data_IF_635065761769
#
_entry.id   IF_635065761769
#
_cell.length_a   1.000
_cell.length_b   1.000
_cell.length_c   1.000
_cell.angle_alpha   90.00
_cell.angle_beta   90.00
_cell.angle_gamma   90.00
#
_symmetry.space_group_name_H-M   'P 1'
#
loop_
_entity.id
_entity.type
_entity.pdbx_description
1 polymer ?
#
# COMPACT_ATOMS: atom_id res chain seq x y z
N UNK A 1 5.73 4.91 -19.86
CA UNK A 1 3.87 4.30 -20.00
C UNK A 1 3.63 3.46 -19.21
N UNK A 2 2.30 3.29 -17.90
CA UNK A 2 2.33 2.52 -17.22
C UNK A 2 0.75 2.10 -16.87
N UNK A 3 0.49 1.18 -16.87
CA UNK A 3 -0.97 1.30 -16.72
C UNK A 3 -1.08 -0.46 -15.74
N UNK A 4 -2.16 -0.33 -14.77
CA UNK A 4 -2.54 -1.57 -14.14
C UNK A 4 -3.32 -2.06 -15.48
N UNK A 5 -3.96 -3.41 -15.08
CA UNK A 5 -4.30 -4.30 -16.16
C UNK A 5 -5.27 -5.41 -15.57
N UNK A 6 -6.71 -4.85 -15.23
CA UNK A 6 -7.67 -6.36 -14.96
C UNK A 6 -8.48 -6.37 -15.74
N UNK A 7 -8.56 -7.96 -16.09
CA UNK A 7 -9.69 -8.88 -16.83
C UNK A 7 -10.63 -9.01 -16.02
N UNK A 8 -11.71 -9.06 -16.57
CA UNK A 8 -12.87 -8.70 -15.74
C UNK A 8 -13.57 -10.16 -16.16
N UNK A 9 -13.28 -11.53 -14.90
CA UNK A 9 -13.90 -12.87 -15.49
C UNK A 9 -12.82 -13.97 -16.18
N UNK A 10 -12.95 -14.89 -15.99
CA UNK A 10 -11.69 -15.87 -16.62
C UNK A 10 -12.21 -15.65 -18.18
N UNK A 11 -11.21 -15.29 -18.86
CA UNK A 11 -11.15 -14.68 -20.25
C UNK A 11 -10.37 -15.54 -20.79
N UNK A 12 -10.39 -16.77 -21.60
CA UNK A 12 -9.10 -17.07 -22.02
C UNK A 12 -9.39 -17.37 -24.14
N UNK A 13 -8.40 -17.45 -24.59
CA UNK A 13 -8.36 -17.12 -25.81
C UNK A 13 -7.04 -16.28 -26.87
N UNK A 14 -7.65 -16.47 -27.82
CA UNK A 14 -6.79 -15.78 -29.00
C UNK A 14 -6.71 -13.78 -28.92
N UNK A 15 -6.52 -13.64 -27.91
CA UNK A 15 -6.49 -11.99 -27.58
C UNK A 15 -5.15 -11.46 -27.10
N UNK A 16 -4.63 -9.88 -26.80
CA UNK A 16 -3.26 -9.51 -26.41
C UNK A 16 -3.92 -8.49 -26.16
N UNK A 17 -4.16 -8.37 -24.63
CA UNK A 17 -4.77 -6.75 -24.01
C UNK A 17 -2.93 -6.28 -23.39
N UNK A 18 -2.88 -4.86 -23.29
CA UNK A 18 -1.97 -4.28 -22.08
C UNK A 18 -1.51 -2.72 -22.74
N UNK A 19 -0.38 -2.29 -22.55
CA UNK A 19 0.73 -1.53 -22.96
C UNK A 19 1.09 -1.60 -24.24
N UNK A 20 1.04 -0.63 -25.17
CA UNK A 20 1.41 -0.49 -26.58
C UNK A 20 2.40 0.76 -26.67
N UNK A 21 3.44 1.13 -27.64
CA UNK A 21 4.33 1.50 -27.97
C UNK A 21 4.41 1.40 -29.47
N UNK A 22 4.16 2.97 -30.25
CA UNK A 22 4.33 2.47 -31.72
C UNK A 22 5.73 3.40 -31.97
N UNK A 23 6.69 2.84 -32.77
CA UNK A 23 7.94 3.67 -33.26
C UNK A 23 8.08 3.85 -34.66
N UNK A 24 8.53 4.57 -35.08
CA UNK A 24 8.63 5.18 -36.26
C UNK A 24 10.49 5.18 -36.85
N UNK A 25 10.85 4.37 -37.45
CA UNK A 25 11.98 4.15 -38.27
C UNK A 25 12.08 4.04 -39.42
N UNK A 26 12.65 5.03 -40.16
CA UNK A 26 13.24 4.67 -41.55
C UNK A 26 11.53 5.30 -42.47
N UNK A 27 10.63 5.42 -42.08
CA UNK A 27 9.20 5.95 -42.49
C UNK A 27 8.05 4.53 -42.41
N UNK A 28 8.84 3.70 -41.24
CA UNK A 28 8.04 2.47 -41.26
C UNK A 28 7.73 2.31 -39.70
N UNK A 29 6.66 1.84 -39.49
CA UNK A 29 5.84 1.97 -37.85
C UNK A 29 6.00 0.58 -37.25
N UNK A 30 6.65 0.58 -36.08
CA UNK A 30 6.73 -1.11 -35.69
C UNK A 30 6.02 -0.72 -34.03
N UNK A 31 5.19 -1.69 -33.66
CA UNK A 31 4.44 -1.42 -32.34
C UNK A 31 4.91 -2.78 -31.55
N UNK A 32 5.46 -2.60 -30.40
CA UNK A 32 5.81 -3.19 -29.58
C UNK A 32 4.79 -2.71 -28.20
N UNK A 33 4.53 -4.08 -27.57
CA UNK A 33 3.56 -4.35 -26.80
C UNK A 33 4.05 -5.17 -25.84
N UNK A 34 3.61 -5.08 -24.59
CA UNK A 34 2.96 -5.23 -23.12
C UNK A 34 2.07 -5.76 -22.46
N UNK A 35 1.55 -7.06 -21.86
CA UNK A 35 0.39 -7.56 -21.48
C UNK A 35 -0.29 -8.67 -21.54
N UNK A 36 -1.41 -9.08 -21.26
CA UNK A 36 -1.76 -10.34 -20.88
C UNK A 36 -1.89 -10.78 -22.77
N UNK A 37 -1.50 -12.14 -22.44
CA UNK A 37 -1.71 -12.81 -23.81
C UNK A 37 -2.69 -14.07 -23.71
N UNK A 38 -4.27 -14.22 -24.35
CA UNK A 38 -4.74 -15.37 -23.38
C UNK A 38 -4.82 -15.71 -22.68
N UNK A 39 -5.21 -14.98 -21.72
CA UNK A 39 -5.91 -14.89 -20.29
C UNK A 39 -4.54 -15.53 -19.27
N UNK A 40 -3.47 -16.07 -19.65
CA UNK A 40 -2.53 -16.84 -18.80
C UNK A 40 -0.98 -16.77 -18.84
N UNK A 41 -1.10 -16.08 -19.56
CA UNK A 41 0.53 -15.33 -19.84
C UNK A 41 0.85 -13.38 -20.10
N UNK A 42 1.94 -13.55 -19.42
CA UNK A 42 2.25 -12.08 -19.31
C UNK A 42 3.07 -12.33 -20.91
N UNK A 43 3.14 -11.34 -21.70
CA UNK A 43 3.60 -11.03 -23.63
C UNK A 43 4.54 -9.84 -23.40
N UNK A 44 5.92 -10.00 -24.05
CA UNK A 44 6.33 -8.86 -25.13
C UNK A 44 5.76 -9.01 -25.77
N UNK A 45 5.23 -8.31 -27.07
CA UNK A 45 5.01 -8.75 -28.33
C UNK A 45 5.57 -7.58 -29.22
N UNK A 46 5.69 -8.07 -30.74
CA UNK A 46 5.90 -7.01 -31.70
C UNK A 46 5.23 -7.15 -32.92
N UNK A 47 4.68 -6.30 -33.54
CA UNK A 47 3.92 -6.12 -35.08
C UNK A 47 5.07 -5.36 -35.56
N UNK A 48 5.18 -5.84 -37.15
CA UNK A 48 6.29 -5.29 -37.71
C UNK A 48 4.65 -4.41 -38.62
N UNK A 49 5.67 -3.88 -39.84
CA UNK A 49 4.91 -2.93 -40.82
C UNK A 49 3.83 -3.75 -41.79
N UNK A 50 4.72 -4.89 -42.00
CA UNK A 50 3.49 -6.14 -42.89
C UNK A 50 2.41 -6.95 -41.77
N UNK A 51 2.12 -6.37 -40.74
CA UNK A 51 1.32 -6.92 -39.42
C UNK A 51 1.64 -8.44 -39.15
N UNK A 52 2.63 -8.78 -39.74
CA UNK A 52 3.14 -9.72 -38.92
C UNK A 52 3.59 -9.69 -37.32
N UNK A 53 3.10 -10.28 -36.62
CA UNK A 53 2.72 -10.38 -35.33
C UNK A 53 3.93 -11.05 -34.85
N UNK A 54 4.79 -11.06 -33.93
CA UNK A 54 5.58 -11.94 -33.22
C UNK A 54 6.17 -11.92 -31.55
N UNK A 55 6.29 -12.89 -30.81
CA UNK A 55 6.15 -12.83 -29.25
C UNK A 55 7.57 -13.20 -29.07
N UNK A 56 8.15 -11.77 -28.76
CA UNK A 56 9.58 -11.41 -28.32
C UNK A 56 9.47 -12.14 -26.36
N UNK A 57 9.07 -12.16 -25.72
CA UNK A 57 8.94 -12.57 -24.55
C UNK A 57 7.78 -13.31 -23.95
N UNK A 58 7.71 -14.51 -23.47
CA UNK A 58 6.41 -14.48 -22.65
C UNK A 58 6.36 -15.79 -21.54
N UNK A 59 5.66 -15.60 -20.26
CA UNK A 59 5.79 -16.05 -19.08
C UNK A 59 4.29 -16.41 -18.28
N UNK A 60 4.15 -17.67 -17.78
CA UNK A 60 2.91 -17.90 -17.19
C UNK A 60 2.69 -16.81 -16.34
N UNK A 61 1.20 -16.46 -16.44
CA UNK A 61 0.83 -15.77 -15.21
C UNK A 61 -0.26 -16.54 -14.89
N UNK A 62 -0.65 -16.36 -13.06
CA UNK A 62 -1.58 -16.64 -12.82
C UNK A 62 -2.71 -15.61 -12.37
N UNK A 63 -3.97 -15.92 -12.68
CA UNK A 63 -5.45 -15.66 -13.07
C UNK A 63 -5.92 -14.95 -11.68
N UNK A 64 -5.27 -14.97 -10.93
CA UNK A 64 -5.91 -14.12 -9.58
C UNK A 64 -5.82 -12.64 -9.68
N UNK A 65 -4.72 -11.97 -9.87
CA UNK A 65 -4.63 -10.52 -9.44
C UNK A 65 -4.93 -9.38 -10.75
N UNK A 66 -4.60 -7.92 -10.39
CA UNK A 66 -4.84 -7.44 -11.51
C UNK A 66 -2.85 -7.12 -12.38
N UNK A 67 -2.52 -6.90 -13.52
CA UNK A 67 -1.51 -6.87 -13.90
C UNK A 67 -0.95 -5.50 -14.13
N UNK A 68 -0.13 -5.57 -13.33
CA UNK A 68 0.58 -4.17 -13.44
C UNK A 68 1.74 -4.07 -14.79
N UNK A 69 1.87 -3.23 -15.81
CA UNK A 69 2.56 -3.35 -16.81
C UNK A 69 3.34 -1.76 -16.74
N UNK A 70 4.43 -1.57 -17.19
CA UNK A 70 5.44 -0.46 -17.36
C UNK A 70 6.41 -0.90 -18.78
N UNK A 71 6.36 0.30 -19.86
CA UNK A 71 7.35 0.58 -21.16
C UNK A 71 8.08 1.65 -20.83
N UNK A 72 9.04 1.63 -20.32
CA UNK A 72 10.48 2.81 -20.41
C UNK A 72 11.14 2.77 -21.48
N UNK A 73 11.56 4.17 -21.79
CA UNK A 73 12.29 4.15 -22.76
C UNK A 73 13.95 5.00 -22.18
N UNK A 74 14.68 3.80 -22.41
CA UNK A 74 16.12 4.50 -21.83
C UNK A 74 17.33 4.58 -22.89
N UNK A 75 17.48 5.95 -23.20
CA UNK A 75 17.80 6.55 -24.36
C UNK A 75 17.42 5.65 -25.65
N UNK A 76 18.19 4.37 -26.35
CA UNK A 76 17.79 3.67 -26.77
C UNK A 76 17.02 2.53 -27.24
N UNK A 77 16.58 1.96 -25.78
CA UNK A 77 16.44 0.99 -25.24
C UNK A 77 14.99 0.96 -25.16
N UNK A 78 13.89 0.51 -25.32
CA UNK A 78 12.77 0.03 -24.41
C UNK A 78 13.00 -1.26 -23.62
N UNK A 79 12.38 -0.74 -22.17
CA UNK A 79 12.40 -1.55 -21.53
C UNK A 79 10.90 -1.68 -21.15
N UNK A 80 10.84 -3.14 -21.09
CA UNK A 80 9.68 -3.86 -20.46
C UNK A 80 9.72 -4.21 -19.23
N UNK A 81 8.86 -3.95 -18.17
CA UNK A 81 8.41 -4.26 -16.57
C UNK A 81 6.77 -4.88 -16.64
N UNK A 82 7.25 -5.46 -15.53
CA UNK A 82 6.21 -5.99 -14.76
C UNK A 82 5.99 -6.43 -13.19
N UNK A 83 5.23 -5.90 -12.53
CA UNK A 83 5.35 -5.59 -10.98
C UNK A 83 4.11 -7.25 -10.66
N UNK A 84 4.98 -8.26 -10.20
CA UNK A 84 4.39 -9.52 -9.26
C UNK A 84 4.14 -9.66 -8.82
N UNK A 85 4.92 -7.91 -7.26
CA UNK A 85 5.08 -7.93 -5.99
C UNK A 85 4.70 -6.49 -5.57
N UNK A 86 5.54 -5.68 -4.57
CA UNK A 86 5.69 -4.75 -4.72
C UNK A 86 6.94 -3.84 -5.54
N UNK A 87 7.60 -4.62 -6.33
CA UNK A 87 8.49 -3.93 -7.02
C UNK A 87 8.31 -4.34 -8.10
N UNK A 88 8.93 -3.47 -9.57
CA UNK A 88 8.55 -3.72 -11.02
C UNK A 88 10.21 -4.44 -11.08
N UNK A 89 9.93 -5.68 -12.35
CA UNK A 89 10.99 -6.18 -12.66
C UNK A 89 11.46 -6.23 -13.89
N UNK A 90 11.97 -6.16 -14.80
CA UNK A 90 12.80 -6.12 -16.35
C UNK A 90 12.22 -7.17 -16.59
N UNK A 91 11.53 -7.60 -17.54
CA UNK A 91 11.49 -8.90 -18.25
C UNK A 91 11.39 -8.71 -19.59
N UNK A 92 11.50 -7.98 -20.41
CA UNK A 92 12.55 -7.59 -21.34
C UNK A 92 12.78 -6.19 -21.84
N UNK A 93 14.35 -6.28 -22.70
CA UNK A 93 15.09 -5.06 -23.21
C UNK A 93 15.22 -5.38 -24.50
N UNK A 94 14.48 -4.07 -25.35
CA UNK A 94 14.78 -3.72 -27.06
C UNK A 94 15.74 -2.83 -27.34
N UNK A 95 16.86 -3.28 -27.80
CA UNK A 95 17.14 -1.81 -28.60
C UNK A 95 17.16 -1.80 -29.70
N UNK A 96 16.71 -0.17 -30.08
CA UNK A 96 16.02 0.79 -31.07
C UNK A 96 17.63 0.62 -31.75
N UNK A 97 17.27 1.13 -33.67
CA UNK A 97 18.20 2.19 -34.02
C UNK A 97 18.29 3.55 -33.70
N UNK A 98 19.13 3.97 -33.67
CA UNK A 98 19.70 5.16 -33.31
C UNK A 98 18.47 6.31 -34.27
N UNK A 99 18.10 7.15 -33.59
CA UNK A 99 17.32 8.07 -34.56
C UNK A 99 15.66 7.59 -34.58
N UNK A 100 15.39 6.58 -33.94
CA UNK A 100 13.92 5.91 -34.00
C UNK A 100 13.14 7.16 -32.83
N UNK A 101 12.00 7.25 -33.25
CA UNK A 101 11.24 8.04 -32.96
C UNK A 101 9.85 7.30 -32.52
N UNK A 102 9.88 7.40 -30.80
CA UNK A 102 8.09 7.11 -30.53
C UNK A 102 6.94 8.27 -30.80
N UNK A 103 6.36 7.80 -31.49
CA UNK A 103 5.08 8.39 -31.93
C UNK A 103 3.90 8.09 -31.53
N UNK A 104 3.52 7.41 -31.18
CA UNK A 104 2.29 7.11 -30.39
C UNK A 104 2.19 5.73 -29.52
N UNK A 105 1.53 5.56 -28.69
CA UNK A 105 1.15 4.85 -27.54
C UNK A 105 0.20 5.02 -26.12
N UNK A 106 -0.52 3.83 -25.64
CA UNK A 106 -1.71 3.43 -25.19
C UNK A 106 -1.65 2.18 -24.78
N UNK A 107 -3.43 2.44 -23.94
CA UNK A 107 -3.82 0.42 -23.72
C UNK A 107 -4.33 0.66 -25.10
N UNK A 108 -4.01 -1.13 -24.88
CA UNK A 108 -4.82 -1.70 -26.69
C UNK A 108 -5.39 -3.38 -25.99
N UNK A 109 -6.06 -3.14 -26.82
CA UNK A 109 -6.81 -4.45 -26.54
C UNK A 109 -6.75 -5.09 -28.51
N UNK A 110 -6.82 -6.30 -28.23
CA UNK A 110 -6.46 -6.78 -29.94
C UNK A 110 -6.67 -8.21 -29.56
N UNK A 111 -7.84 -8.75 -30.96
CA UNK A 111 -7.73 -10.36 -30.96
C UNK A 111 -7.42 -10.33 -32.51
N UNK A 112 -7.39 -11.58 -32.72
CA UNK A 112 -7.18 -12.64 -34.08
C UNK A 112 -8.51 -12.63 -34.67
N UNK A 113 -9.73 -12.97 -34.08
CA UNK A 113 -10.86 -12.91 -34.41
C UNK A 113 -11.94 -11.60 -33.60
N UNK A 114 -13.19 -11.45 -34.02
CA UNK A 114 -14.04 -11.17 -33.26
C UNK A 114 -14.12 -11.98 -32.12
N UNK A 115 -13.79 -10.99 -30.70
CA UNK A 115 -14.26 -11.68 -29.54
C UNK A 115 -14.89 -10.48 -28.65
N UNK A 116 -15.59 -10.82 -27.43
CA UNK A 116 -15.96 -9.99 -26.56
C UNK A 116 -14.90 -10.13 -25.36
N UNK A 117 -14.36 -9.16 -24.86
CA UNK A 117 -13.14 -8.68 -24.27
C UNK A 117 -13.35 -7.41 -23.39
N UNK A 118 -13.87 -7.78 -21.96
CA UNK A 118 -13.81 -7.04 -20.60
C UNK A 118 -12.61 -6.68 -20.54
N UNK A 119 -12.31 -5.52 -20.24
CA UNK A 119 -10.65 -5.14 -19.57
C UNK A 119 -10.56 -3.33 -19.14
N UNK A 120 -10.19 -3.56 -17.46
CA UNK A 120 -10.05 -2.13 -16.84
C UNK A 120 -8.87 -1.75 -17.52
N UNK A 121 -8.60 -0.70 -17.88
CA UNK A 121 -7.19 -0.16 -17.25
C UNK A 121 -7.28 1.22 -16.20
N UNK A 122 -6.79 1.18 -15.69
CA UNK A 122 -7.26 1.70 -13.94
C UNK A 122 -6.74 3.03 -14.17
N UNK A 123 -4.65 3.59 -15.18
CA UNK A 123 -4.26 5.15 -15.40
C UNK A 123 -3.30 4.68 -16.66
N UNK A 124 -2.98 5.39 -17.01
CA UNK A 124 -2.13 5.90 -17.75
C UNK A 124 -1.31 6.59 -18.23
N UNK A 125 0.26 6.53 -17.55
CA UNK A 125 0.72 7.40 -17.45
C UNK A 125 1.85 7.94 -18.22
N UNK A 126 1.71 9.14 -19.17
CA UNK A 126 3.17 9.42 -20.16
C UNK A 126 4.15 10.23 -19.78
N UNK A 127 4.90 9.43 -19.09
CA UNK A 127 6.19 10.26 -18.86
C UNK A 127 7.43 10.01 -19.81
N UNK A 128 7.91 11.76 -20.40
CA UNK A 128 9.24 11.80 -20.82
C UNK A 128 10.34 11.66 -19.43
N UNK A 129 11.05 10.51 -19.80
CA UNK A 129 12.04 10.19 -18.82
C UNK A 129 12.90 10.85 -18.60
N UNK A 130 12.83 12.45 -19.37
CA UNK A 130 13.40 13.59 -18.88
C UNK A 130 12.59 14.60 -18.08
N UNK A 131 11.61 14.45 -17.81
CA UNK A 131 10.75 15.29 -17.02
C UNK A 131 10.31 14.44 -15.81
N UNK A 132 10.57 13.61 -15.21
CA UNK A 132 9.84 12.97 -13.45
C UNK A 132 11.44 12.51 -12.79
N UNK A 133 11.14 13.69 -11.74
CA UNK A 133 11.74 13.63 -10.52
C UNK A 133 12.64 11.84 -10.28
N UNK A 134 13.52 11.51 -9.74
CA UNK A 134 13.96 10.45 -9.05
C UNK A 134 13.34 9.59 -7.76
N UNK A 135 13.05 10.95 -7.15
CA UNK A 135 12.05 10.78 -6.00
C UNK A 135 10.49 10.91 -5.88
N UNK A 136 10.08 10.54 -7.28
CA UNK A 136 8.25 10.60 -7.36
C UNK A 136 7.61 9.25 -6.72
N UNK A 137 8.41 8.23 -6.64
CA UNK A 137 7.84 7.15 -6.34
C UNK A 137 8.59 6.99 -4.54
N UNK A 138 9.50 8.16 -4.17
CA UNK A 138 9.81 7.61 -2.45
C UNK A 138 9.79 8.63 -1.41
N UNK A 139 9.21 9.54 -2.11
CA UNK A 139 8.90 11.33 -1.47
C UNK A 139 7.22 11.17 -1.26
N UNK A 140 6.67 11.39 -0.04
CA UNK A 140 5.27 11.38 -0.21
C UNK A 140 4.57 12.38 0.74
N UNK A 141 3.33 13.18 0.94
CA UNK A 141 2.75 13.63 1.94
C UNK A 141 2.05 12.99 2.87
N UNK A 142 2.45 12.78 4.27
CA UNK A 142 2.06 11.65 5.13
C UNK A 142 0.91 12.06 5.94
N UNK A 143 1.28 13.80 5.95
CA UNK A 143 0.03 14.16 7.25
C UNK A 143 0.13 15.79 6.55
N UNK A 144 -1.38 16.32 6.61
CA UNK A 144 -1.51 17.84 6.44
C UNK A 144 -2.49 18.33 7.83
N UNK A 145 -2.03 19.45 8.40
CA UNK A 145 -2.41 19.68 9.44
C UNK A 145 -3.05 20.82 9.11
N UNK A 146 -4.35 21.46 7.80
CA UNK A 146 -4.38 22.31 7.34
C UNK A 146 -5.80 23.36 7.97
N UNK A 147 -6.40 22.83 9.14
CA UNK A 147 -6.97 23.87 10.19
C UNK A 147 -7.08 23.25 11.76
N UNK A 148 -5.89 23.50 12.07
CA UNK A 148 -6.08 23.16 13.58
C UNK A 148 -6.48 24.31 14.27
N UNK A 149 -6.63 23.58 15.69
CA UNK A 149 -7.51 24.16 16.68
C UNK A 149 -6.45 25.32 17.34
N UNK A 150 -6.77 26.22 18.03
CA UNK A 150 -5.89 27.82 18.25
C UNK A 150 -5.28 28.37 17.16
N UNK A 151 -5.39 28.11 15.61
CA UNK A 151 -5.31 28.91 14.35
C UNK A 151 -4.14 29.02 13.27
N UNK A 152 -4.33 29.40 12.09
CA UNK A 152 -2.96 29.04 11.43
C UNK A 152 -1.94 29.30 11.24
N UNK A 153 -1.57 29.45 12.42
CA UNK A 153 0.22 29.41 13.09
C UNK A 153 0.74 28.20 13.58
N UNK A 154 -0.46 27.11 14.07
CA UNK A 154 -0.02 25.69 13.85
C UNK A 154 -0.08 24.87 12.66
N UNK A 155 -0.24 25.09 11.16
CA UNK A 155 -0.77 24.37 10.24
C UNK A 155 1.00 23.57 10.03
N UNK A 156 0.93 22.91 9.43
CA UNK A 156 2.29 22.10 8.46
C UNK A 156 1.85 21.07 7.67
N UNK A 157 2.63 20.78 6.66
CA UNK A 157 3.19 19.90 5.77
C UNK A 157 3.90 18.76 6.30
N UNK A 158 3.67 17.84 6.31
CA UNK A 158 4.49 16.18 7.24
C UNK A 158 4.99 15.49 5.51
N UNK A 159 5.99 15.44 5.07
CA UNK A 159 6.89 14.64 4.17
C UNK A 159 7.23 13.49 5.25
N UNK A 160 7.33 12.18 4.15
CA UNK A 160 7.63 10.93 4.86
C UNK A 160 8.58 10.32 3.22
N UNK A 161 9.89 9.69 3.36
CA UNK A 161 10.75 9.33 2.89
C UNK A 161 10.21 7.47 2.84
N UNK A 162 9.71 7.53 1.80
CA UNK A 162 8.67 5.95 1.52
C UNK A 162 9.93 4.90 0.73
N UNK A 163 11.05 5.56 0.14
CA UNK A 163 12.25 5.33 -0.06
C UNK A 163 12.90 4.10 0.70
N UNK A 164 13.54 3.65 -0.37
CA UNK A 164 14.73 2.76 0.77
C UNK A 164 16.28 3.26 0.74
N UNK A 165 16.55 4.89 0.62
CA UNK A 165 17.47 5.28 0.22
C UNK A 165 17.35 6.62 1.19
N UNK A 166 18.31 7.74 1.68
CA UNK A 166 18.39 9.22 1.32
C UNK A 166 18.26 9.88 0.62
N UNK A 167 17.39 10.69 0.28
CA UNK A 167 16.86 11.96 -0.15
C UNK A 167 17.51 13.19 0.17
N UNK A 168 18.42 13.85 -0.51
CA UNK A 168 18.67 15.15 -0.60
C UNK A 168 17.84 16.12 -0.94
N UNK A 169 17.30 17.39 -0.28
CA UNK A 169 15.83 17.68 -0.76
C UNK A 169 16.44 19.32 -1.10
N UNK A 170 17.47 19.86 -1.33
CA UNK A 170 18.52 21.05 -1.62
C UNK A 170 18.15 21.07 -2.83
N UNK A 171 17.13 22.35 -3.12
CA UNK A 171 15.95 23.18 -4.01
C UNK A 171 15.09 22.75 -4.40
N UNK A 172 14.44 21.71 -3.34
CA UNK A 172 12.98 21.28 -3.85
C UNK A 172 12.18 22.46 -3.23
N UNK A 173 10.75 22.63 -3.38
CA UNK A 173 10.20 23.82 -3.01
C UNK A 173 8.41 23.54 -3.48
N UNK A 174 7.83 23.92 -2.55
CA UNK A 174 6.50 24.15 -2.37
C UNK A 174 6.49 25.82 -3.41
N UNK A 175 6.32 25.65 -4.80
CA UNK A 175 5.81 26.93 -5.40
C UNK A 175 4.91 27.71 -4.66
N UNK A 176 5.33 28.83 -5.33
CA UNK A 176 4.19 30.16 -4.74
C UNK A 176 2.61 30.04 -5.00
N UNK A 177 2.49 30.68 -3.59
CA UNK A 177 0.83 30.31 -4.07
C UNK A 177 -0.07 29.18 -4.40
N UNK A 178 0.50 28.02 -3.99
CA UNK A 178 0.36 26.39 -3.96
C UNK A 178 1.43 25.57 -3.20
N UNK A 179 1.11 25.73 -1.73
CA UNK A 179 -0.20 26.32 -1.42
C UNK A 179 0.10 27.66 -0.23
N UNK A 180 0.98 27.83 -0.05
CA UNK A 180 1.07 29.21 0.85
C UNK A 180 2.64 30.13 0.07
N UNK A 181 3.59 31.10 0.43
CA UNK A 181 4.47 31.56 -0.30
C UNK A 181 5.40 30.85 -0.34
N UNK A 182 6.31 30.63 -1.25
CA UNK A 182 7.14 29.70 -1.94
C UNK A 182 7.78 29.54 -0.47
N UNK A 183 8.55 28.15 -0.63
CA UNK A 183 9.35 27.57 0.53
C UNK A 183 10.13 27.06 -0.08
N UNK A 184 11.66 26.93 -0.34
CA UNK A 184 12.83 26.24 -0.86
C UNK A 184 13.46 25.24 0.40
N UNK A 185 13.40 24.26 0.07
CA UNK A 185 14.53 23.18 0.93
C UNK A 185 15.66 23.16 0.66
N UNK A 186 16.65 24.07 2.17
CA UNK A 186 17.63 23.88 2.44
C UNK A 186 18.32 22.59 2.10
N UNK A 187 19.78 22.84 2.31
CA UNK A 187 20.98 21.42 2.30
C UNK A 187 20.43 20.54 3.18
N UNK A 188 19.30 19.59 3.13
CA UNK A 188 18.65 19.09 3.94
C UNK A 188 18.72 17.33 3.50
N UNK A 189 19.51 16.24 4.29
CA UNK A 189 19.86 14.77 4.07
C UNK A 189 18.09 14.08 4.66
N UNK A 190 17.41 13.75 3.97
CA UNK A 190 16.15 13.38 4.52
C UNK A 190 16.60 11.37 4.66
N UNK A 191 16.69 10.96 5.89
CA UNK A 191 16.71 9.76 5.67
C UNK A 191 15.44 8.87 5.03
N UNK A 192 16.00 7.57 4.61
CA UNK A 192 14.98 6.45 4.62
C UNK A 192 14.05 6.16 5.66
N UNK A 193 12.70 6.37 5.61
CA UNK A 193 11.50 5.92 6.74
C UNK A 193 12.01 7.36 7.73
N UNK A 194 12.50 8.06 7.56
CA UNK A 194 11.94 9.66 8.34
C UNK A 194 10.96 10.29 7.67
N UNK A 195 10.69 11.63 8.46
CA UNK A 195 9.70 12.55 8.69
C UNK A 195 10.23 13.70 8.42
N UNK A 196 9.68 14.76 7.71
CA UNK A 196 10.17 15.83 7.92
C UNK A 196 8.95 17.01 7.61
N UNK A 197 8.73 18.03 8.34
CA UNK A 197 7.61 19.54 8.47
C UNK A 197 8.30 20.73 7.82
N UNK A 198 7.45 20.89 7.17
CA UNK A 198 7.12 22.44 6.81
C UNK A 198 5.90 22.88 7.38
N UNK A 199 6.46 23.94 8.03
CA UNK A 199 5.24 24.76 9.19
C UNK A 199 4.93 25.88 9.01
N UNK A 200 4.10 26.40 9.47
CA UNK A 200 3.75 27.68 9.13
C UNK A 200 4.35 28.74 10.17
N UNK A 201 4.46 28.41 11.79
CA UNK A 201 5.61 28.80 12.72
C UNK A 201 5.91 28.51 13.20
N UNK A 202 7.58 28.53 13.42
CA UNK A 202 8.36 27.31 14.19
C UNK A 202 8.36 27.45 15.66
N UNK A 203 8.09 28.83 16.08
CA UNK A 203 8.10 29.42 17.29
C UNK A 203 6.90 28.69 18.25
N UNK A 204 5.66 28.56 17.35
CA UNK A 204 4.33 27.86 17.67
C UNK A 204 4.12 26.52 17.87
N UNK A 205 4.59 25.99 16.53
CA UNK A 205 4.43 24.81 16.38
C UNK A 205 5.48 23.81 17.59
N UNK A 206 6.69 24.35 17.66
CA UNK A 206 7.55 24.23 19.04
C UNK A 206 7.07 24.10 20.55
N UNK A 207 6.23 25.52 20.61
CA UNK A 207 5.59 25.87 22.01
C UNK A 207 4.42 24.17 21.77
N UNK A 208 3.83 23.61 20.64
CA UNK A 208 2.60 23.09 21.04
C UNK A 208 3.02 21.36 20.84
N UNK A 209 4.01 20.98 19.87
CA UNK A 209 4.37 19.62 20.14
C UNK A 209 5.93 19.35 20.55
N UNK A 210 6.18 20.06 21.34
CA UNK A 210 7.79 20.16 22.09
C UNK A 210 9.22 20.36 21.30
N UNK A 211 10.38 20.80 21.94
CA UNK A 211 11.61 20.77 21.88
C UNK A 211 12.13 19.22 20.68
N UNK A 212 11.41 17.99 20.81
CA UNK A 212 11.75 16.95 20.70
C UNK A 212 12.17 16.76 19.58
N UNK A 213 10.83 17.30 18.58
CA UNK A 213 10.56 17.67 17.16
C UNK A 213 11.61 18.56 16.35
N UNK A 214 12.51 19.44 17.00
CA UNK A 214 12.81 20.21 16.31
C UNK A 214 13.93 19.80 15.38
N UNK A 215 14.04 18.45 15.38
CA UNK A 215 15.13 17.88 14.30
C UNK A 215 14.84 17.84 13.23
N UNK A 216 13.12 17.45 13.21
CA UNK A 216 12.11 17.28 12.12
C UNK A 216 11.94 18.43 11.05
N UNK A 217 12.07 19.42 11.49
CA UNK A 217 11.48 21.22 11.21
C UNK A 217 12.18 21.17 10.15
N UNK A 218 11.97 20.64 9.20
CA UNK A 218 12.93 21.19 7.52
C UNK A 218 12.61 23.00 7.42
N UNK A 219 11.94 23.79 7.76
CA UNK A 219 11.60 25.35 7.62
C UNK A 219 10.39 25.84 8.40
N UNK A 220 10.29 26.81 8.16
CA UNK A 220 9.40 27.84 8.29
C UNK A 220 8.79 28.09 6.77
N UNK A 221 7.87 28.33 6.01
CA UNK A 221 7.48 28.96 5.40
C UNK A 221 6.81 30.89 5.35
N UNK A 222 7.33 31.84 4.23
CA UNK A 222 7.67 32.92 4.84
C UNK A 222 6.14 33.88 4.85
N UNK A 223 5.42 32.99 4.14
CA UNK A 223 3.73 33.60 4.44
C UNK A 223 2.59 32.79 3.94
N UNK A 224 1.32 32.97 4.05
CA UNK A 224 0.04 32.49 3.52
C UNK A 224 -0.20 31.41 4.99
N UNK A 225 -1.29 30.75 4.31
CA UNK A 225 -1.80 29.63 5.54
C UNK A 225 -2.39 28.40 4.27
N UNK A 226 -2.70 27.13 4.93
CA UNK A 226 -3.34 26.01 4.21
C UNK A 226 -4.94 26.31 3.61
N UNK A 227 -5.60 26.05 2.76
CA UNK A 227 -6.90 26.34 2.50
C UNK A 227 -7.86 25.20 3.65
N UNK A 228 -8.52 25.75 4.63
CA UNK A 228 -9.92 25.32 5.24
C UNK A 228 -10.71 24.59 4.41
N UNK A 229 -10.97 24.82 3.37
CA UNK A 229 -11.59 24.32 1.82
C UNK A 229 -11.37 23.02 1.17
N UNK A 230 -9.78 22.97 1.30
CA UNK A 230 -9.32 21.85 0.47
C UNK A 230 -8.54 23.13 -0.77
N UNK A 231 -7.49 22.97 -1.39
CA UNK A 231 -6.71 22.74 -2.19
C UNK A 231 -5.10 22.03 -3.07
N UNK A 232 -4.95 22.85 -4.00
CA UNK A 232 -3.02 21.79 -4.59
C UNK A 232 -2.41 21.39 -3.50
N UNK A 233 -1.79 20.61 -3.40
CA UNK A 233 -0.42 20.38 -2.85
C UNK A 233 0.94 20.19 -3.83
N UNK A 234 1.28 20.80 -4.42
CA UNK A 234 2.26 20.64 -5.49
C UNK A 234 4.05 20.63 -4.65
N UNK A 235 5.17 19.78 -4.68
CA UNK A 235 6.08 20.14 -4.70
C UNK A 235 7.14 19.58 -5.84
N UNK A 236 7.84 19.99 -6.11
CA UNK A 236 8.67 20.26 -7.45
C UNK A 236 10.12 19.84 -6.69
N UNK A 237 11.58 18.92 -7.57
CA UNK A 237 12.31 18.98 -7.19
C UNK A 237 13.06 20.28 -7.76
N UNK A 238 14.71 19.92 -7.54
CA UNK A 238 15.73 21.24 -7.73
C UNK A 238 15.64 21.71 -9.14
N UNK A 239 15.09 20.86 -10.18
CA UNK A 239 15.05 21.05 -12.00
C UNK A 239 13.70 21.55 -11.80
N UNK A 240 12.84 21.44 -11.00
CA UNK A 240 11.33 22.14 -11.40
C UNK A 240 10.72 21.22 -12.06
N UNK A 241 10.91 19.35 -11.74
CA UNK A 241 9.94 18.38 -12.05
C UNK A 241 8.80 18.36 -10.93
N UNK A 242 7.92 17.99 -11.30
CA UNK A 242 6.26 17.33 -9.91
C UNK A 242 7.31 16.81 -9.36
N UNK A 243 7.77 16.29 -8.31
CA UNK A 243 8.11 15.28 -7.24
C UNK A 243 6.52 14.65 -7.24
N UNK A 244 5.34 15.51 -6.61
CA UNK A 244 4.20 14.67 -6.55
C UNK A 244 3.04 16.34 -6.23
N UNK A 245 1.66 16.18 -6.97
CA UNK A 245 0.67 17.25 -7.08
C UNK A 245 -0.76 16.15 -7.03
N UNK A 246 -1.23 16.96 -5.62
CA UNK A 246 -2.90 16.01 -5.53
C UNK A 246 -3.59 17.50 -4.86
N UNK A 247 -4.57 17.76 -4.78
CA UNK A 247 -5.93 18.35 -4.25
C UNK A 247 -6.32 17.61 -3.35
N UNK A 248 -5.98 17.81 -1.61
CA UNK A 248 -7.28 17.86 -0.77
C UNK A 248 -8.16 18.58 -0.30
N UNK A 249 -9.37 17.97 -0.05
CA UNK A 249 -10.10 18.56 0.06
C UNK A 249 -10.99 18.46 1.94
N UNK A 250 -12.37 19.24 2.03
CA UNK A 250 -12.79 19.10 3.28
C UNK A 250 -14.24 18.35 3.18
N UNK A 251 -14.66 18.13 2.06
CA UNK A 251 -15.97 17.26 1.93
C UNK A 251 -15.71 15.89 1.22
N UNK A 252 -16.64 14.54 1.61
CA UNK A 252 -16.91 13.27 0.74
C UNK A 252 -16.28 13.54 -0.73
N UNK A 253 -15.65 12.84 -1.12
CA UNK A 253 -15.10 11.57 -0.91
C UNK A 253 -13.72 11.97 0.52
N UNK A 254 -13.36 13.21 0.77
CA UNK A 254 -12.29 13.67 1.86
C UNK A 254 -13.03 13.42 3.22
N UNK A 255 -12.08 12.98 3.95
CA UNK A 255 -12.49 13.34 5.67
C UNK A 255 -12.54 14.65 5.99
N UNK A 256 -13.89 14.09 6.59
CA UNK A 256 -14.57 15.91 6.69
C UNK A 256 -14.62 16.00 8.18
N UNK A 257 -13.76 15.14 9.57
CA UNK A 257 -13.71 15.55 11.11
C UNK A 257 -12.58 16.69 10.98
N UNK A 258 -11.69 16.69 10.26
CA UNK A 258 -10.53 17.34 10.11
C UNK A 258 -11.07 19.28 9.95
N UNK A 259 -12.25 18.88 9.38
CA UNK A 259 -12.62 20.91 9.27
C UNK A 259 -13.69 20.83 10.95
N UNK A 260 -13.85 20.06 11.90
CA UNK A 260 -14.92 20.16 12.67
C UNK A 260 -13.96 20.31 13.69
N UNK A 261 -13.00 19.61 14.50
CA UNK A 261 -12.73 18.88 15.34
C UNK A 261 -11.00 19.29 15.85
N UNK A 262 -10.26 20.04 14.65
CA UNK A 262 -8.96 20.13 15.00
C UNK A 262 -7.59 19.20 14.59
N UNK A 263 -8.52 17.33 13.80
CA UNK A 263 -7.54 17.17 13.40
C UNK A 263 -6.85 16.98 12.33
N UNK A 264 -5.55 16.55 11.76
CA UNK A 264 -5.05 16.52 10.42
C UNK A 264 -5.53 15.65 9.49
N UNK A 265 -5.63 16.00 8.22
CA UNK A 265 -5.42 14.86 7.57
C UNK A 265 -4.32 14.13 7.36
N UNK A 266 -4.62 12.40 6.92
CA UNK A 266 -3.16 11.60 7.61
C UNK A 266 -3.30 10.55 6.12
N UNK A 267 -2.07 9.92 5.98
CA UNK A 267 -2.37 9.57 4.78
C UNK A 267 -1.94 7.48 5.22
N UNK A 268 -3.25 6.69 5.08
CA UNK A 268 -3.39 5.63 5.91
C UNK A 268 -2.15 4.86 5.77
N UNK A 269 -1.44 4.28 4.90
CA UNK A 269 -0.13 3.75 4.20
C UNK A 269 0.49 4.49 3.64
N UNK A 270 1.58 5.22 3.90
CA UNK A 270 2.79 6.29 3.29
C UNK A 270 3.59 5.51 2.66
N UNK A 271 3.62 4.34 3.23
CA UNK A 271 4.47 3.47 2.36
C UNK A 271 4.17 2.79 0.83
N UNK A 272 2.74 2.58 0.76
CA UNK A 272 2.22 2.59 -0.44
C UNK A 272 1.62 3.75 -1.37
N UNK A 273 1.80 4.53 -0.63
CA UNK A 273 1.59 5.90 -1.29
C UNK A 273 0.30 6.43 -1.78
N UNK A 274 -0.05 6.96 -2.47
CA UNK A 274 -1.55 7.22 -3.21
C UNK A 274 -2.55 8.42 -3.03
N UNK A 275 -1.37 9.42 -2.90
CA UNK A 275 -1.82 10.31 -2.07
C UNK A 275 -3.19 11.47 -3.05
N UNK A 276 -3.14 10.95 -4.30
CA UNK A 276 -4.52 11.53 -4.85
C UNK A 276 -6.08 10.86 -4.62
N UNK A 277 -6.18 9.57 -4.21
CA UNK A 277 -7.03 8.83 -3.76
C UNK A 277 -7.51 9.51 -1.64
N UNK A 278 -8.89 10.68 -1.95
CA UNK A 278 -9.37 10.40 -1.07
C UNK A 278 -9.36 9.24 -0.05
N UNK A 279 -9.52 8.58 -0.41
CA UNK A 279 -10.43 6.78 0.47
C UNK A 279 -8.96 6.56 0.68
N UNK A 280 -7.93 7.15 0.64
CA UNK A 280 -5.92 6.72 1.63
C UNK A 280 -6.20 7.27 2.62
N UNK A 281 -6.86 8.89 3.13
CA UNK A 281 -6.96 9.96 4.06
C UNK A 281 -7.30 9.51 5.06
N UNK A 282 -7.37 9.94 6.49
CA UNK A 282 -8.02 9.42 7.70
C UNK A 282 -7.82 10.86 7.95
N UNK A 283 -8.49 11.58 9.32
CA UNK A 283 -8.39 11.74 10.35
C UNK A 283 -7.18 11.40 11.57
N UNK A 284 -6.19 12.23 11.67
CA UNK A 284 -5.63 12.37 12.57
C UNK A 284 -6.79 11.45 13.95
N UNK A 285 -6.10 10.51 14.94
CA UNK A 285 -6.51 10.09 16.25
C UNK A 285 -6.45 11.33 17.00
N UNK A 286 -5.29 12.30 17.09
CA UNK A 286 -5.18 13.10 18.07
C UNK A 286 -5.50 14.41 17.87
N UNK A 287 -6.22 14.97 18.11
CA UNK A 287 -6.47 16.62 17.99
C UNK A 287 -4.71 16.90 18.00
N UNK A 288 -4.52 17.96 17.00
CA UNK A 288 -3.14 17.98 16.85
C UNK A 288 -2.12 17.69 15.73
N UNK A 289 -2.72 16.67 15.50
CA UNK A 289 -2.24 15.49 14.52
C UNK A 289 -1.34 14.68 15.35
N UNK A 290 -0.40 14.24 14.36
CA UNK A 290 1.08 13.22 14.84
C UNK A 290 1.85 13.26 14.11
N UNK A 291 2.56 14.55 14.69
CA UNK A 291 4.07 14.96 13.31
C UNK A 291 5.23 14.43 13.85
N UNK A 292 6.25 13.56 13.34
CA UNK A 292 7.08 13.13 13.13
C UNK A 292 6.68 11.24 13.14
N UNK A 293 5.18 10.86 13.54
CA UNK A 293 5.21 9.50 13.01
C UNK A 293 4.11 9.03 12.71
N UNK A 294 4.39 8.11 11.95
CA UNK A 294 3.37 7.52 11.66
C UNK A 294 1.71 7.06 11.97
N UNK A 295 0.79 7.54 11.47
CA UNK A 295 -0.77 7.48 12.63
C UNK A 295 -0.81 5.74 12.09
N UNK A 296 -0.58 5.64 13.25
CA UNK A 296 -1.03 4.06 13.21
C UNK A 296 -2.54 4.33 13.32
N UNK A 297 -3.36 4.11 12.25
CA UNK A 297 -4.83 4.07 12.54
C UNK A 297 -4.84 2.22 12.71
N UNK A 298 -4.80 2.67 14.48
CA UNK A 298 -4.80 1.23 14.68
C UNK A 298 -6.65 0.78 14.84
N UNK A 299 -7.43 0.00 13.86
CA UNK A 299 -8.09 0.01 13.77
C UNK A 299 -8.92 -0.79 15.13
N UNK A 300 -8.15 -1.66 16.07
CA UNK A 300 -8.76 -1.78 17.39
C UNK A 300 -9.08 -0.96 18.42
N UNK A 301 -7.94 0.51 18.20
CA UNK A 301 -8.38 1.18 19.22
C UNK A 301 -8.87 2.17 19.05
N UNK A 302 -9.49 2.51 17.50
CA UNK A 302 -11.14 3.24 17.28
C UNK A 302 -12.00 2.42 17.74
N UNK A 303 -11.79 0.95 17.62
CA UNK A 303 -13.02 -0.19 18.18
C UNK A 303 -12.78 -0.16 19.28
N UNK A 304 -11.95 0.40 20.34
CA UNK A 304 -11.92 0.03 21.76
C UNK A 304 -12.70 1.62 21.90
N UNK A 305 -12.42 2.68 21.82
CA UNK A 305 -12.78 4.23 22.13
C UNK A 305 -14.32 3.86 21.75
N UNK A 306 -14.61 3.22 20.61
CA UNK A 306 -16.38 3.31 19.76
C UNK A 306 -17.00 2.64 20.96
N UNK A 307 -16.31 1.46 21.42
CA UNK A 307 -17.08 0.28 22.78
C UNK A 307 -17.17 1.34 24.43
N UNK A 308 -16.28 2.67 24.44
CA UNK A 308 -15.83 3.34 25.54
C UNK A 308 -15.08 2.48 26.59
N UNK A 309 -14.00 1.93 25.75
CA UNK A 309 -13.46 0.63 26.67
C UNK A 309 -11.81 1.46 26.26
N UNK A 310 -10.87 1.38 27.42
CA UNK A 310 -9.93 2.10 26.72
C UNK A 310 -8.72 0.29 27.47
N UNK A 311 -8.77 -0.65 27.59
CA UNK A 311 -7.99 -1.73 28.14
C UNK A 311 -8.18 -2.74 27.50
N UNK A 312 -7.44 -3.23 26.50
CA UNK A 312 -7.28 -4.52 25.56
C UNK A 312 -7.36 -5.57 25.92
N UNK A 313 -6.63 -5.87 27.50
CA UNK A 313 -6.89 -6.77 28.18
C UNK A 313 -8.30 -6.88 29.39
N UNK A 314 -8.71 -5.68 29.11
CA UNK A 314 -10.47 -6.06 30.16
C UNK A 314 -11.25 -6.58 29.21
N UNK A 315 -12.48 -7.01 30.14
CA UNK A 315 -13.84 -8.18 29.80
C UNK A 315 -14.83 -7.16 29.83
N UNK A 316 -15.24 -6.73 28.95
CA UNK A 316 -16.63 -6.12 29.07
C UNK A 316 -17.60 -6.72 29.96
N UNK A 317 -18.73 -6.03 30.66
CA UNK A 317 -19.81 -6.97 31.31
C UNK A 317 -20.81 -7.74 29.83
N UNK A 318 -20.39 -8.90 30.24
CA UNK A 318 -21.52 -9.92 29.20
C UNK A 318 -21.11 -10.61 28.27
N UNK A 319 -19.56 -10.17 28.24
CA UNK A 319 -18.33 -10.98 27.06
C UNK A 319 -17.89 -12.50 28.06
N UNK A 320 -17.37 -13.06 27.56
CA UNK A 320 -16.07 -14.06 28.03
C UNK A 320 -14.71 -13.20 27.45
N UNK A 321 -14.33 -13.03 26.49
CA UNK A 321 -13.10 -12.70 25.84
C UNK A 321 -12.45 -11.12 26.42
N UNK A 322 -11.89 -10.88 26.57
CA UNK A 322 -10.88 -9.85 26.66
C UNK A 322 -11.66 -9.21 25.60
N UNK A 323 -11.50 -7.74 25.64
CA UNK A 323 -11.00 -6.70 23.77
C UNK A 323 -10.64 -7.20 22.97
N UNK A 324 -9.07 -6.95 23.40
CA UNK A 324 -7.91 -7.64 22.04
C UNK A 324 -8.71 -9.27 21.79
N UNK A 325 -9.27 -10.05 21.94
CA UNK A 325 -9.55 -11.48 21.62
C UNK A 325 -11.21 -11.18 20.80
N UNK A 326 -11.92 -10.45 21.32
CA UNK A 326 -13.00 -10.09 21.08
C UNK A 326 -13.09 -9.56 19.91
N UNK A 327 -12.53 -8.72 19.38
CA UNK A 327 -12.08 -7.95 18.16
C UNK A 327 -10.92 -8.90 17.47
N UNK A 328 -10.07 -9.46 17.30
CA UNK A 328 -9.01 -10.54 16.68
C UNK A 328 -9.70 -11.38 16.02
N UNK A 329 -11.02 -12.23 17.04
CA UNK A 329 -11.92 -13.36 16.23
C UNK A 329 -13.27 -12.87 16.16
N UNK A 330 -13.22 -11.75 15.79
CA UNK A 330 -14.51 -10.57 15.22
C UNK A 330 -15.68 -10.76 15.57
N UNK A 331 -15.54 -11.28 17.05
CA UNK A 331 -17.21 -11.56 17.43
C UNK A 331 -17.82 -10.38 17.52
N UNK A 332 -17.21 -8.98 17.37
CA UNK A 332 -18.01 -7.65 17.20
C UNK A 332 -18.91 -7.73 15.65
N UNK A 333 -18.41 -8.99 14.87
CA UNK A 333 -18.78 -8.63 13.39
C UNK A 333 -20.09 -9.89 13.84
N UNK A 334 -21.71 -9.27 13.45
CA UNK A 334 -22.52 -10.70 12.88
C UNK A 334 -22.56 -12.03 13.74
N UNK A 335 -23.12 -12.00 15.23
CA UNK A 335 -23.50 -13.33 15.68
C UNK A 335 -22.37 -14.59 15.66
N UNK A 336 -21.25 -14.37 15.67
CA UNK A 336 -20.23 -15.33 15.68
C UNK A 336 -20.46 -15.51 17.17
N UNK A 337 -20.33 -16.41 17.70
CA UNK A 337 -20.34 -17.59 18.76
C UNK A 337 -18.76 -17.69 19.38
N UNK A 338 -19.03 -16.68 20.51
CA UNK A 338 -17.77 -17.04 21.73
C UNK A 338 -16.61 -18.33 21.61
N UNK A 339 -17.67 -19.33 21.34
CA UNK A 339 -17.41 -20.74 22.37
C UNK A 339 -16.76 -21.22 21.02
N UNK A 340 -17.15 -21.08 19.35
CA UNK A 340 -16.40 -21.18 18.37
C UNK A 340 -15.40 -20.58 17.99
N UNK A 341 -14.67 -19.49 18.65
CA UNK A 341 -13.65 -18.46 18.54
C UNK A 341 -12.82 -18.89 19.10
N UNK A 342 -12.83 -19.70 20.34
CA UNK A 342 -11.72 -19.00 21.60
C UNK A 342 -10.97 -20.50 21.02
N UNK A 343 -9.47 -20.39 20.83
CA UNK A 343 -8.38 -21.22 20.47
C UNK A 343 -8.96 -22.89 21.21
N UNK A 344 -9.02 -23.81 20.20
CA UNK A 344 -9.37 -25.08 20.37
C UNK A 344 -8.12 -26.11 19.85
N UNK A 345 -7.46 -27.12 20.87
CA UNK A 345 -6.80 -28.14 20.12
C UNK A 345 -7.45 -29.03 19.78
N UNK A 346 -7.53 -29.66 18.68
CA UNK A 346 -7.98 -31.04 18.27
C UNK A 346 -6.71 -32.34 18.19
N UNK A 347 -7.20 -33.49 17.49
CA UNK A 347 -6.27 -34.16 16.72
C UNK A 347 -7.24 -34.73 15.38
N UNK A 348 -6.13 -35.11 14.63
CA UNK A 348 -6.24 -35.72 13.26
C UNK A 348 -5.52 -36.51 13.01
N UNK A 349 -6.26 -38.26 12.40
CA UNK A 349 -5.72 -38.83 12.60
C UNK A 349 -5.85 -39.27 10.14
N UNK A 350 -3.98 -38.91 10.49
CA UNK A 350 -3.71 -39.32 8.64
C UNK A 350 -2.84 -40.89 8.83
N UNK A 351 -3.25 -41.68 7.72
CA UNK A 351 -2.17 -42.80 7.65
C UNK A 351 -1.85 -43.46 8.66
N UNK A 352 -2.68 -43.39 9.94
CA UNK A 352 -3.03 -44.29 11.20
C UNK A 352 -2.09 -43.39 12.27
N UNK A 353 -1.23 -42.53 12.15
CA UNK A 353 -0.95 -41.19 13.15
C UNK A 353 -1.62 -40.16 13.34
N UNK A 354 -1.53 -39.89 14.76
CA UNK A 354 -2.39 -39.00 15.10
C UNK A 354 -1.69 -37.37 15.11
N UNK A 355 -2.03 -36.16 14.36
CA UNK A 355 -1.50 -35.03 14.78
C UNK A 355 -2.31 -34.45 15.77
N UNK A 356 -1.87 -33.33 16.59
CA UNK A 356 -2.35 -32.29 16.98
C UNK A 356 -2.51 -31.14 16.20
N UNK A 357 -3.95 -30.56 16.06
CA UNK A 357 -4.47 -29.38 15.75
C UNK A 357 -4.67 -28.32 16.67
N UNK A 358 -4.38 -27.18 16.49
CA UNK A 358 -5.20 -25.51 16.85
C UNK A 358 -6.09 -24.83 15.76
N UNK A 359 -7.56 -25.01 16.02
CA UNK A 359 -8.35 -24.61 15.15
C UNK A 359 -8.96 -22.84 16.13
N UNK A 360 -8.61 -21.79 15.49
CA UNK A 360 -9.18 -20.38 16.07
C UNK A 360 -9.82 -19.51 14.80
N UNK A 361 -10.56 -18.99 15.60
CA UNK A 361 -10.93 -17.34 14.56
C UNK A 361 -9.44 -16.80 14.26
N UNK A 362 -9.75 -15.91 12.87
CA UNK A 362 -8.41 -14.63 12.79
C UNK A 362 -9.66 -13.52 11.78
N UNK A 363 -8.95 -12.47 12.61
CA UNK A 363 -9.52 -11.29 12.02
C UNK A 363 -8.32 -11.15 11.03
N UNK A 364 -8.54 -10.81 9.38
CA UNK A 364 -7.81 -10.89 8.17
C UNK A 364 -8.03 -9.43 7.82
N UNK A 365 -9.10 -8.45 8.24
CA UNK A 365 -9.59 -7.10 7.37
C UNK A 365 -8.46 -6.43 8.43
N UNK A 366 -7.69 -6.92 9.38
CA UNK A 366 -6.82 -5.94 9.91
C UNK A 366 -5.42 -6.46 9.79
N UNK A 367 -5.00 -6.11 9.28
CA UNK A 367 -3.09 -6.93 8.68
C UNK A 367 -2.55 -6.54 10.00
N UNK A 368 -2.39 -5.84 11.00
CA UNK A 368 -1.68 -5.52 12.13
C UNK A 368 -1.40 -6.71 13.13
N UNK A 369 -3.24 -7.33 12.89
CA UNK A 369 -2.85 -8.51 14.00
C UNK A 369 -2.51 -9.14 13.61
N UNK A 370 -1.35 -10.14 14.83
CA UNK A 370 -0.31 -10.70 14.99
C UNK A 370 -0.58 -12.15 15.82
N UNK A 371 -0.80 -13.30 14.95
CA UNK A 371 -1.24 -14.58 15.51
C UNK A 371 -0.03 -15.79 15.57
N UNK A 372 0.38 -16.22 16.82
CA UNK A 372 1.35 -16.73 17.07
C UNK A 372 1.13 -18.17 17.66
N UNK A 373 1.78 -19.37 16.80
CA UNK A 373 0.77 -20.67 18.24
C UNK A 373 2.49 -20.96 18.46
N UNK A 374 2.33 -21.50 20.10
CA UNK A 374 3.43 -21.93 20.50
C UNK A 374 2.95 -23.33 21.84
N UNK A 375 3.96 -23.73 22.03
CA UNK A 375 3.94 -25.10 22.69
C UNK A 375 4.32 -24.86 23.65
N UNK A 376 4.28 -25.93 24.83
CA UNK A 376 4.76 -26.16 26.08
C UNK A 376 4.88 -27.74 26.34
N UNK A 377 5.75 -28.25 27.17
CA UNK A 377 5.77 -29.62 27.81
C UNK A 377 5.53 -29.37 28.89
N UNK A 378 5.58 -28.45 30.20
CA UNK A 378 5.67 -27.68 31.42
C UNK A 378 4.89 -26.78 31.53
N UNK A 379 4.11 -26.27 30.67
CA UNK A 379 3.13 -24.97 30.91
C UNK A 379 4.19 -23.37 31.10
N UNK A 380 5.11 -24.08 30.94
CA UNK A 380 6.34 -22.68 31.60
C UNK A 380 6.71 -22.11 30.91
N UNK A 381 7.70 -23.13 29.80
CA UNK A 381 8.29 -22.75 29.10
C UNK A 381 7.66 -22.84 27.47
N UNK A 382 7.52 -21.54 26.87
CA UNK A 382 6.47 -21.68 25.44
C UNK A 382 7.40 -20.87 24.30
N UNK A 383 7.38 -21.73 23.22
CA UNK A 383 8.26 -21.37 22.35
C UNK A 383 7.16 -22.05 21.29
N UNK A 384 7.74 -20.65 20.08
CA UNK A 384 6.86 -20.75 18.60
C UNK A 384 8.26 -21.05 17.63
N UNK A 385 9.26 -21.24 17.95
CA UNK A 385 10.53 -21.37 17.49
C UNK A 385 10.79 -22.56 16.62
N UNK A 386 10.62 -23.05 15.13
CA UNK A 386 10.66 -24.25 14.65
C UNK A 386 9.70 -25.03 14.69
N UNK A 387 8.46 -24.51 15.06
CA UNK A 387 7.01 -25.03 15.06
C UNK A 387 7.04 -25.12 13.47
N UNK A 388 6.98 -26.42 12.83
CA UNK A 388 6.27 -25.98 11.28
C UNK A 388 4.85 -26.45 11.08
N UNK A 389 3.73 -25.65 10.83
CA UNK A 389 2.71 -25.61 11.21
C UNK A 389 2.14 -25.77 9.38
N UNK A 390 1.16 -26.54 9.19
CA UNK A 390 0.55 -27.05 7.76
C UNK A 390 -0.74 -26.52 8.35
N UNK A 391 -1.39 -25.41 7.28
CA UNK A 391 -2.42 -24.59 7.23
C UNK A 391 -3.65 -25.40 6.73
N UNK A 392 -4.41 -25.86 7.42
CA UNK A 392 -5.72 -26.80 6.62
C UNK A 392 -6.05 -25.84 5.41
N UNK A 393 -7.42 -25.65 4.69
CA UNK A 393 -8.20 -24.96 3.87
C UNK A 393 -8.83 -23.99 4.76
N UNK A 394 -9.09 -22.59 4.83
CA UNK A 394 -9.69 -21.70 5.85
C UNK A 394 -10.81 -22.12 5.33
N UNK A 395 -12.18 -21.60 6.41
CA UNK A 395 -13.37 -21.32 5.81
C UNK A 395 -13.71 -19.54 6.74
N UNK A 396 -14.07 -18.70 5.82
CA UNK A 396 -14.94 -17.86 5.92
C UNK A 396 -15.85 -18.26 6.86
N UNK A 397 -15.60 -16.95 7.95
CA UNK A 397 -17.32 -17.29 8.84
C UNK A 397 -18.11 -15.80 9.07
N UNK A 398 -17.74 -14.67 8.74
CA UNK A 398 -18.07 -13.22 8.46
C UNK A 398 -16.90 -12.97 7.23
N UNK A 399 -17.44 -11.51 7.17
CA UNK A 399 -16.85 -10.72 6.52
C UNK A 399 -15.47 -9.99 7.19
N UNK A 400 -14.26 -10.35 6.57
CA UNK A 400 -12.41 -10.47 7.00
C UNK A 400 -12.68 -11.46 8.27
N UNK A 401 -13.08 -11.96 8.25
CA UNK A 401 -12.70 -13.08 9.47
C UNK A 401 -12.85 -14.93 9.27
N UNK A 402 -11.78 -15.48 9.19
CA UNK A 402 -12.01 -16.74 8.88
C UNK A 402 -11.96 -17.86 9.98
N UNK A 403 -12.02 -18.94 10.05
CA UNK A 403 -11.74 -19.62 10.61
C UNK A 403 -10.63 -20.50 10.16
N UNK A 404 -8.95 -20.46 11.45
CA UNK A 404 -8.30 -20.99 10.38
C UNK A 404 -7.76 -22.47 11.29
N UNK A 405 -7.20 -23.54 10.63
CA UNK A 405 -6.79 -24.74 11.39
C UNK A 405 -5.82 -24.99 11.16
N UNK A 406 -4.65 -25.08 12.11
CA UNK A 406 -3.31 -25.64 11.61
C UNK A 406 -3.08 -26.98 12.58
N UNK A 407 -2.53 -27.57 11.51
CA UNK A 407 -2.08 -29.03 11.82
C UNK A 407 -0.36 -29.23 12.52
N UNK A 408 0.28 -29.48 12.99
CA UNK A 408 1.57 -29.62 13.19
C UNK A 408 1.72 -30.60 12.07
N UNK A 409 3.33 -29.92 11.81
CA UNK A 409 4.14 -31.16 10.58
C UNK A 409 4.35 -32.63 10.79
N UNK A 410 4.38 -32.55 12.52
CA UNK A 410 5.05 -34.05 12.88
C UNK A 410 3.94 -34.77 13.77
N UNK A 411 3.65 -35.65 13.65
CA UNK A 411 3.00 -36.55 14.43
C UNK A 411 2.89 -37.10 15.82
N UNK A 412 1.99 -36.83 16.96
CA UNK A 412 2.30 -37.07 18.45
C UNK A 412 2.77 -38.31 18.67
N UNK A 413 3.67 -38.75 19.32
CA UNK A 413 5.06 -39.54 19.52
C UNK A 413 3.92 -40.14 20.99
N UNK A 414 3.78 -41.50 21.45
CA UNK A 414 3.65 -41.82 22.85
C UNK A 414 4.88 -41.27 23.69
N UNK A 415 5.53 -40.51 23.76
CA UNK A 415 6.38 -40.05 24.90
C UNK A 415 5.58 -38.61 24.62
N UNK A 416 4.58 -37.83 24.13
CA UNK A 416 3.99 -36.50 23.94
C UNK A 416 2.80 -36.63 24.99
N UNK A 417 2.83 -36.99 26.08
CA UNK A 417 2.08 -37.04 27.25
C UNK A 417 1.63 -35.49 27.60
N UNK A 418 2.11 -34.41 27.55
CA UNK A 418 1.93 -33.09 28.30
C UNK A 418 2.08 -32.12 26.84
N UNK A 419 1.74 -32.28 26.07
CA UNK A 419 1.88 -31.29 24.95
C UNK A 419 0.77 -29.79 24.89
N UNK A 420 0.92 -28.93 26.00
CA UNK A 420 0.08 -27.83 25.64
C UNK A 420 0.39 -27.29 24.50
N UNK A 421 -0.94 -26.49 23.65
CA UNK A 421 -0.37 -25.10 22.79
C UNK A 421 -1.49 -24.33 23.34
N UNK A 422 -1.09 -23.35 22.85
CA UNK A 422 -1.45 -21.63 23.05
C UNK A 422 -1.45 -21.10 21.81
N UNK A 423 -2.74 -20.26 21.76
CA UNK A 423 -2.59 -18.78 20.61
C UNK A 423 -2.08 -17.59 21.58
N UNK A 424 -1.27 -16.76 20.92
CA UNK A 424 -0.70 -15.93 20.94
C UNK A 424 -0.84 -14.56 20.08
N UNK A 425 -1.79 -13.77 20.60
CA UNK A 425 -2.30 -12.39 19.55
C UNK A 425 -1.24 -11.27 20.37
N UNK A 426 -1.06 -10.44 19.10
CA UNK A 426 -0.47 -9.62 19.29
C UNK A 426 -1.02 -8.16 18.19
N UNK A 427 -1.47 -7.00 18.46
CA UNK A 427 -0.90 -5.95 17.70
C UNK A 427 0.41 -5.52 17.44
#
# INVERSE_FOLDING_TARGET
>A
LQTNLELYGLQFGDFVTGLMVEVERNDKRFRYAIGNKGGDQLAVVQVTPAATTGTLFSLPYALTNDMTVRVKRQANDLVFEWRPQEQFEEVYRLSLPEGTKVIDGGPFAATKTPLELNVLFDYVLLSLSDSASSSFDQLVVSEIMYKPDGGDQYEFIELFNAGTSSINLKGFRFPQGQPFDEFVFGDIEMQAGSYLVVVNDKETFQSRYGESLNSIIAGEWDGGSLSNGGEVITLLDDRGLTVLSFEYGDSEPWPTSPDEHGTSLTLSDPLSGGVANAENWSPSITVGGSPGAAETVNAFSMWLEERGEVSPLAVRQGEVLNNLFTYAFGLDISNLSSEDAVPSPGLITLEGEDYLTIKYHKRISDPELKYDVELSNDGTNWSGEGLNLIALPPKMVADGVEVVTYRMENPLKPEDVNVLVRLVVRF
#
